data_IF_517284422659
#
_entry.id   IF_517284422659
#
_cell.length_a   1.000
_cell.length_b   1.000
_cell.length_c   1.000
_cell.angle_alpha   90.00
_cell.angle_beta   90.00
_cell.angle_gamma   90.00
#
_symmetry.space_group_name_H-M   'P 1'
#
loop_
_entity.id
_entity.type
_entity.pdbx_description
1 polymer ?
#
# COMPACT_ATOMS: atom_id res chain seq x y z
N UNK A 1 -5.77 46.73 -5.41
CA UNK A 1 -4.68 46.07 -4.96
C UNK A 1 -5.40 44.84 -5.39
N UNK A 2 -4.30 44.18 -5.98
CA UNK A 2 -4.17 42.74 -6.00
C UNK A 2 -4.23 41.94 -4.58
N UNK A 3 -4.60 41.09 -4.45
CA UNK A 3 -4.89 40.03 -3.60
C UNK A 3 -3.71 39.62 -3.37
N UNK A 4 -2.72 38.89 -4.11
CA UNK A 4 -1.64 38.62 -4.48
C UNK A 4 -0.42 38.91 -4.03
N UNK A 5 -0.37 40.40 -4.02
CA UNK A 5 0.69 41.30 -3.76
C UNK A 5 0.25 41.36 -2.36
N UNK A 6 -0.71 41.75 -1.52
CA UNK A 6 -1.40 41.64 -0.24
C UNK A 6 -0.42 40.60 0.38
N UNK A 7 -0.77 39.54 -0.36
CA UNK A 7 -0.48 37.93 0.32
C UNK A 7 0.83 37.71 0.48
N UNK A 8 1.97 38.15 -0.79
CA UNK A 8 3.61 38.15 -0.85
C UNK A 8 3.66 38.64 0.61
N UNK A 9 3.51 40.40 0.23
CA UNK A 9 4.15 41.41 1.50
C UNK A 9 3.83 41.06 2.48
N UNK A 10 2.68 40.22 2.81
CA UNK A 10 2.15 39.91 4.34
C UNK A 10 3.17 38.63 5.02
N UNK A 11 3.43 37.09 3.70
CA UNK A 11 3.87 36.75 4.34
C UNK A 11 5.17 36.93 4.79
N UNK A 12 5.66 37.85 3.86
CA UNK A 12 7.50 38.55 4.00
C UNK A 12 7.42 39.09 5.39
N UNK A 13 6.45 39.74 5.70
CA UNK A 13 6.08 40.99 7.04
C UNK A 13 6.07 39.31 8.42
N UNK A 14 5.39 38.62 7.69
CA UNK A 14 5.06 37.42 8.72
C UNK A 14 6.52 36.61 9.46
N UNK A 15 7.21 35.63 7.85
CA UNK A 15 8.41 35.40 7.99
C UNK A 15 9.43 36.32 8.99
N UNK A 16 9.56 37.56 8.52
CA UNK A 16 10.13 38.32 9.49
C UNK A 16 9.97 38.20 11.37
N UNK A 17 8.69 38.36 11.22
CA UNK A 17 8.46 38.60 12.72
C UNK A 17 8.33 37.40 13.70
N UNK A 18 8.41 36.31 12.80
CA UNK A 18 8.87 35.08 13.42
C UNK A 18 10.50 34.95 13.79
N UNK A 19 10.88 35.21 12.96
CA UNK A 19 12.38 35.31 13.07
C UNK A 19 13.22 35.69 14.30
N UNK A 20 11.86 37.05 14.52
CA UNK A 20 12.51 37.83 15.46
C UNK A 20 11.50 37.78 16.97
N UNK A 21 10.99 36.82 17.02
CA UNK A 21 9.69 36.46 18.31
C UNK A 21 10.91 35.48 19.20
N UNK A 22 10.84 35.80 20.64
CA UNK A 22 11.77 35.29 21.49
C UNK A 22 10.87 34.65 22.31
N UNK A 23 9.76 34.38 21.99
CA UNK A 23 8.30 33.27 22.75
C UNK A 23 8.12 32.20 21.36
N UNK A 24 7.83 31.22 21.40
CA UNK A 24 7.55 30.27 20.51
C UNK A 24 6.02 30.47 20.66
N UNK A 25 5.34 30.36 21.71
CA UNK A 25 3.74 30.57 21.54
C UNK A 25 2.64 31.74 21.11
N UNK A 26 3.75 32.55 21.14
CA UNK A 26 3.29 34.00 20.25
C UNK A 26 3.38 33.83 18.41
N UNK A 27 4.63 33.09 18.58
CA UNK A 27 4.78 33.00 17.51
C UNK A 27 3.35 32.13 16.70
N UNK A 28 3.41 30.76 17.36
CA UNK A 28 2.02 29.93 16.83
C UNK A 28 0.83 30.73 16.75
N UNK A 29 0.28 32.03 17.81
CA UNK A 29 -0.70 32.31 17.82
C UNK A 29 -0.70 33.50 16.60
N UNK A 30 0.60 34.03 16.33
CA UNK A 30 0.49 35.34 15.58
C UNK A 30 0.47 34.46 13.77
N UNK A 31 0.80 33.71 13.60
CA UNK A 31 1.02 32.42 12.67
C UNK A 31 -0.96 31.84 12.15
N UNK A 32 -1.54 31.22 13.12
CA UNK A 32 -2.64 31.18 13.19
C UNK A 32 -3.79 32.37 12.80
N UNK A 33 -3.48 33.53 13.09
CA UNK A 33 -4.02 34.44 13.12
C UNK A 33 -3.80 35.09 11.75
N UNK A 34 -2.81 34.96 11.19
CA UNK A 34 -2.25 35.12 9.72
C UNK A 34 -2.98 34.15 8.75
N UNK A 35 -2.54 33.10 8.67
CA UNK A 35 -3.42 31.85 7.85
C UNK A 35 -4.96 31.84 8.21
N UNK A 36 -5.42 32.50 9.47
CA UNK A 36 -7.09 32.82 9.77
C UNK A 36 -7.72 33.72 8.60
N UNK A 37 -6.94 34.83 8.51
CA UNK A 37 -7.32 35.70 7.81
C UNK A 37 -6.69 35.99 6.23
N UNK A 38 -6.25 34.82 5.75
CA UNK A 38 -5.83 34.49 4.38
C UNK A 38 -6.24 33.55 3.91
N UNK A 39 -6.92 32.35 4.94
CA UNK A 39 -7.33 31.22 4.16
C UNK A 39 -8.45 31.31 3.03
N UNK A 40 -9.09 32.56 3.53
CA UNK A 40 -10.84 32.70 2.60
C UNK A 40 -10.33 33.40 1.30
N UNK A 41 -9.60 33.93 1.85
CA UNK A 41 -9.32 34.93 0.26
C UNK A 41 -8.30 34.49 -0.60
N UNK A 42 -8.87 33.24 -1.24
CA UNK A 42 -8.10 33.13 -2.37
C UNK A 42 -7.60 33.68 -3.97
N UNK A 43 -8.61 34.63 -4.21
CA UNK A 43 -8.35 35.99 -5.19
C UNK A 43 -8.76 35.32 -6.50
N UNK A 44 -8.36 35.77 -7.47
CA UNK A 44 -9.27 34.76 -9.01
C UNK A 44 -8.98 33.23 -8.86
N UNK A 45 -10.37 32.51 -8.84
CA UNK A 45 -10.95 31.44 -8.88
C UNK A 45 -10.32 30.64 -9.92
N UNK A 46 -9.41 31.46 -11.06
CA UNK A 46 -8.70 30.65 -12.12
C UNK A 46 -7.65 30.34 -12.17
N UNK A 47 -6.80 31.15 -11.27
CA UNK A 47 -5.70 30.98 -10.46
C UNK A 47 -5.35 30.48 -8.76
N UNK A 48 -6.58 29.37 -8.32
CA UNK A 48 -6.72 28.99 -7.00
C UNK A 48 -5.42 28.41 -6.80
N UNK A 49 -5.07 27.54 -7.66
CA UNK A 49 -3.69 27.10 -7.53
C UNK A 49 -2.44 27.64 -6.74
N UNK A 50 -2.76 28.88 -7.30
CA UNK A 50 -1.40 29.66 -6.65
C UNK A 50 -1.37 30.18 -5.15
N UNK A 51 -3.06 30.40 -4.43
CA UNK A 51 -3.38 30.15 -3.26
C UNK A 51 -3.13 29.34 -2.45
N UNK A 52 -3.39 27.83 -2.64
CA UNK A 52 -2.77 26.65 -2.70
C UNK A 52 -1.37 26.86 -2.28
N UNK A 53 -0.63 27.01 -3.61
CA UNK A 53 0.62 26.88 -3.51
C UNK A 53 1.34 28.07 -2.50
N UNK A 54 0.78 29.18 -1.99
CA UNK A 54 1.55 29.99 -1.01
C UNK A 54 1.26 29.60 0.07
N UNK A 55 -0.33 28.75 0.43
CA UNK A 55 -0.60 28.22 1.92
C UNK A 55 0.70 26.96 1.86
N UNK A 56 0.92 26.05 0.72
CA UNK A 56 1.76 25.29 1.25
C UNK A 56 3.46 26.02 2.06
N UNK A 57 3.35 27.05 0.95
CA UNK A 57 4.74 27.51 1.73
C UNK A 57 4.87 28.20 2.73
N UNK A 58 3.52 28.68 3.32
CA UNK A 58 3.80 29.52 4.86
C UNK A 58 3.84 28.47 5.34
N UNK A 59 2.76 27.40 5.34
CA UNK A 59 3.28 26.12 6.58
C UNK A 59 4.44 25.58 6.42
N UNK A 60 4.96 25.23 5.54
CA UNK A 60 6.34 25.04 5.04
C UNK A 60 7.44 25.59 5.74
N UNK A 61 7.78 26.87 5.40
CA UNK A 61 8.36 27.89 6.12
C UNK A 61 8.45 27.83 7.99
N UNK A 62 6.99 27.95 8.20
CA UNK A 62 6.80 27.67 9.48
C UNK A 62 7.59 26.93 10.36
N UNK A 63 6.98 25.29 9.77
CA UNK A 63 7.58 24.46 9.89
C UNK A 63 8.87 24.23 10.38
N UNK A 64 9.43 24.67 9.01
CA UNK A 64 11.65 24.51 9.24
C UNK A 64 12.22 25.46 10.28
N UNK A 65 11.45 26.62 10.62
CA UNK A 65 11.06 27.67 11.26
C UNK A 65 11.05 27.10 13.09
N UNK A 66 10.05 26.58 13.05
CA UNK A 66 10.27 25.34 14.49
C UNK A 66 10.52 24.36 14.42
N UNK A 67 11.17 23.98 13.61
CA UNK A 67 11.92 22.40 13.98
C UNK A 67 13.33 22.97 14.07
N UNK A 68 13.94 24.54 13.79
CA UNK A 68 15.33 24.95 13.95
C UNK A 68 14.84 25.64 15.59
N UNK A 69 13.52 26.27 15.48
CA UNK A 69 13.85 26.56 17.74
C UNK A 69 13.62 25.37 18.51
N UNK A 70 13.31 24.39 17.64
CA UNK A 70 13.73 23.11 18.78
C UNK A 70 15.12 22.43 19.00
N UNK A 71 15.86 22.77 17.82
CA UNK A 71 17.16 22.67 17.62
C UNK A 71 17.62 23.18 18.63
N UNK A 72 17.43 24.79 18.51
CA UNK A 72 17.67 25.54 19.47
C UNK A 72 17.78 25.79 21.00
N UNK A 73 17.08 24.56 21.04
CA UNK A 73 16.70 24.10 22.64
C UNK A 73 15.17 24.45 23.15
N UNK A 74 14.74 24.53 22.20
CA UNK A 74 13.04 24.77 22.84
C UNK A 74 12.03 23.44 22.80
N UNK A 75 11.85 22.97 24.09
CA UNK A 75 10.92 21.47 24.17
C UNK A 75 9.62 21.98 23.42
N UNK A 76 9.67 20.83 22.85
CA UNK A 76 8.21 20.17 21.87
C UNK A 76 7.56 19.40 22.35
N UNK A 77 6.37 19.33 22.28
CA UNK A 77 5.41 18.39 22.74
C UNK A 77 4.73 17.58 21.59
N UNK A 78 4.34 16.46 21.93
CA UNK A 78 3.66 15.84 20.65
C UNK A 78 2.47 16.04 20.37
N UNK A 79 1.70 16.94 21.02
CA UNK A 79 0.64 17.87 20.28
C UNK A 79 1.19 19.52 19.52
N UNK A 80 2.19 19.51 19.71
CA UNK A 80 2.69 21.23 19.26
C UNK A 80 4.53 20.59 18.72
N UNK A 81 4.20 20.11 17.66
CA UNK A 81 5.38 19.60 16.82
C UNK A 81 5.61 19.98 15.40
N UNK A 82 6.85 20.34 14.95
CA UNK A 82 6.38 20.95 13.42
C UNK A 82 5.93 19.68 12.25
N UNK A 83 5.88 18.73 12.89
CA UNK A 83 5.02 17.79 12.08
C UNK A 83 3.57 18.20 11.09
N UNK A 84 2.56 18.71 12.06
CA UNK A 84 1.60 19.24 11.91
C UNK A 84 1.73 20.54 10.70
N UNK A 85 2.42 21.24 10.47
CA UNK A 85 3.09 22.20 9.70
C UNK A 85 3.25 21.47 8.66
N UNK A 86 4.06 20.42 8.69
CA UNK A 86 4.31 20.26 7.15
C UNK A 86 3.74 19.15 6.77
N UNK A 87 2.34 18.42 7.45
CA UNK A 87 1.50 17.95 6.86
C UNK A 87 0.50 19.01 6.35
N UNK A 88 0.17 19.68 6.86
CA UNK A 88 -0.85 21.00 6.24
C UNK A 88 0.21 21.56 5.05
N UNK A 89 1.44 22.09 4.55
CA UNK A 89 2.44 21.92 3.89
C UNK A 89 1.94 21.03 2.52
N UNK A 90 2.48 19.98 3.16
CA UNK A 90 1.30 18.77 2.51
C UNK A 90 0.40 18.74 1.73
N UNK A 91 -0.86 19.06 2.43
CA UNK A 91 -2.61 19.27 2.09
C UNK A 91 -2.53 19.92 0.69
N UNK A 92 -2.04 21.28 1.35
CA UNK A 92 -2.22 22.14 0.48
C UNK A 92 -1.11 22.29 -0.78
N UNK A 93 0.02 21.11 -1.18
CA UNK A 93 0.32 21.09 -2.14
C UNK A 93 -0.19 19.99 -3.17
N UNK A 94 -1.27 18.97 -2.06
CA UNK A 94 -1.96 18.10 -2.86
C UNK A 94 -3.33 18.76 -3.55
N UNK A 95 -4.00 19.63 -2.84
CA UNK A 95 -5.08 20.62 -3.08
C UNK A 95 -4.71 21.44 -4.51
N UNK A 96 -2.75 21.81 -4.52
CA UNK A 96 -2.65 22.70 -5.49
C UNK A 96 -2.65 21.51 -6.90
N UNK A 97 -2.43 20.22 -6.79
CA UNK A 97 -1.63 19.55 -7.81
C UNK A 97 -3.70 19.31 -8.66
N UNK A 98 -4.55 19.08 -7.75
CA UNK A 98 -5.91 18.75 -7.81
C UNK A 98 -6.58 19.98 -8.53
N UNK A 99 -6.24 21.42 -8.42
CA UNK A 99 -6.51 22.62 -8.65
C UNK A 99 -6.26 22.64 -10.05
N UNK A 100 -4.83 22.83 -10.41
CA UNK A 100 -4.04 22.32 -11.65
C UNK A 100 -4.84 21.59 -12.69
N UNK A 101 -5.28 19.86 -11.96
CA UNK A 101 -5.71 19.24 -13.02
C UNK A 101 -7.05 19.73 -13.23
N UNK A 102 -7.88 20.70 -12.40
CA UNK A 102 -9.44 20.83 -12.71
C UNK A 102 -8.92 22.31 -13.69
N UNK A 103 -8.11 22.93 -13.30
CA UNK A 103 -8.10 24.41 -14.11
C UNK A 103 -7.25 24.36 -15.15
N UNK A 104 -6.18 23.93 -15.22
CA UNK A 104 -5.52 24.11 -15.85
C UNK A 104 -5.13 23.23 -17.12
N UNK A 105 -5.48 23.90 -18.48
CA UNK A 105 -5.35 22.70 -19.55
C UNK A 105 -4.97 23.52 -20.72
N UNK A 106 -4.12 22.21 -21.58
CA UNK A 106 -3.26 22.37 -22.94
C UNK A 106 -4.21 23.08 -23.89
N UNK A 107 -3.97 24.51 -23.69
CA UNK A 107 -4.47 25.57 -24.69
C UNK A 107 -2.67 26.15 -25.82
N UNK A 108 -3.71 26.32 -26.55
CA UNK A 108 -2.99 26.71 -28.13
C UNK A 108 -1.78 27.85 -27.57
N UNK A 109 -0.63 27.75 -28.29
CA UNK A 109 0.52 28.90 -27.73
C UNK A 109 -0.26 30.02 -28.28
N UNK A 110 0.37 31.43 -27.48
CA UNK A 110 -0.14 32.38 -27.26
C UNK A 110 0.64 33.23 -27.95
N UNK A 111 0.30 33.70 -28.48
CA UNK A 111 0.83 34.60 -29.96
C UNK A 111 1.89 35.91 -29.21
N UNK A 112 1.39 36.54 -27.85
CA UNK A 112 2.10 37.18 -27.00
C UNK A 112 2.49 36.87 -26.06
N UNK A 113 3.92 36.35 -25.56
CA UNK A 113 4.33 36.05 -23.97
C UNK A 113 3.93 37.45 -23.00
N UNK A 114 3.07 37.00 -22.33
CA UNK A 114 2.74 37.74 -21.41
C UNK A 114 3.45 37.95 -19.75
N UNK A 115 4.49 37.08 -19.82
CA UNK A 115 5.14 36.86 -19.06
C UNK A 115 6.60 37.51 -19.07
N UNK A 116 7.34 37.91 -20.08
CA UNK A 116 8.08 39.01 -20.63
C UNK A 116 8.95 39.58 -19.63
N UNK A 117 8.20 40.71 -18.67
CA UNK A 117 8.53 41.27 -17.94
C UNK A 117 8.11 40.91 -16.66
N UNK A 118 8.09 39.48 -16.39
CA UNK A 118 7.78 38.77 -15.16
C UNK A 118 9.37 39.37 -13.90
N UNK A 119 10.60 39.36 -14.44
CA UNK A 119 12.39 39.59 -13.98
C UNK A 119 12.57 41.19 -13.48
N UNK A 120 11.08 42.42 -14.00
CA UNK A 120 11.58 43.51 -14.19
C UNK A 120 10.31 44.42 -13.17
N UNK A 121 9.71 44.40 -12.21
CA UNK A 121 8.51 44.48 -11.35
C UNK A 121 9.18 45.40 -10.40
N UNK A 122 8.05 46.63 -10.60
CA UNK A 122 8.44 47.78 -9.35
C UNK A 122 7.92 47.33 -7.80
N UNK A 123 6.54 46.21 -8.03
CA UNK A 123 6.24 45.87 -6.61
C UNK A 123 6.35 44.55 -6.54
N UNK A 124 6.31 43.52 -5.53
CA UNK A 124 6.36 42.34 -5.08
C UNK A 124 4.79 41.41 -5.38
N UNK A 125 4.73 40.92 -5.69
CA UNK A 125 3.46 39.62 -6.53
C UNK A 125 2.75 40.34 -7.61
N UNK A 126 3.13 41.53 -7.62
CA UNK A 126 2.50 42.15 -9.55
C UNK A 126 2.64 41.17 -10.10
N UNK A 127 1.16 41.64 -11.17
CA UNK A 127 1.34 40.52 -12.69
C UNK A 127 2.52 41.29 -13.10
N UNK A 128 2.80 40.74 -14.41
CA UNK A 128 3.93 41.29 -15.15
C UNK A 128 3.46 41.92 -16.18
N UNK A 129 1.63 41.95 -16.84
CA UNK A 129 1.22 42.51 -17.74
C UNK A 129 0.18 43.36 -17.06
N UNK A 130 0.71 44.00 -15.69
CA UNK A 130 -0.25 45.10 -14.83
C UNK A 130 0.65 46.17 -14.23
N UNK A 131 1.72 45.94 -15.02
CA UNK A 131 3.06 46.99 -14.62
C UNK A 131 2.62 48.66 -15.06
N UNK A 132 2.62 49.77 -14.29
CA UNK A 132 2.41 50.96 -14.49
C UNK A 132 0.98 51.56 -14.33
N UNK A 133 0.28 50.07 -14.05
CA UNK A 133 -1.20 50.51 -13.55
C UNK A 133 -1.68 50.16 -11.99
N UNK A 134 -2.53 51.15 -11.47
CA UNK A 134 -2.80 50.58 -10.13
C UNK A 134 -4.28 50.27 -9.47
N UNK A 135 -4.75 50.86 -10.77
CA UNK A 135 -6.36 50.62 -10.26
C UNK A 135 -6.67 49.12 -9.79
N UNK A 136 -7.78 49.12 -9.47
CA UNK A 136 -8.78 48.15 -9.37
C UNK A 136 -9.07 46.68 -10.26
N UNK A 137 -9.42 47.46 -11.46
CA UNK A 137 -9.93 46.86 -12.49
C UNK A 137 -8.74 46.36 -13.35
N UNK A 138 -8.81 45.20 -14.27
CA UNK A 138 -8.12 44.72 -15.33
C UNK A 138 -7.88 45.62 -16.44
N UNK A 139 -6.73 46.53 -16.71
CA UNK A 139 -6.20 47.54 -17.60
C UNK A 139 -7.12 46.46 -19.06
N UNK A 140 -6.51 45.69 -19.01
CA UNK A 140 -7.62 44.90 -20.84
C UNK A 140 -7.87 43.15 -19.92
N UNK A 141 -9.36 43.09 -20.64
CA UNK A 141 -9.64 41.40 -20.51
C UNK A 141 -8.85 40.90 -21.07
N UNK A 142 -8.67 41.13 -22.64
CA UNK A 142 -8.02 40.30 -23.09
C UNK A 142 -6.32 39.89 -22.89
N UNK A 143 -5.84 40.91 -22.26
CA UNK A 143 -4.40 40.93 -21.66
C UNK A 143 -4.32 40.18 -20.45
N UNK A 144 -5.53 40.67 -19.36
CA UNK A 144 -5.35 39.62 -18.56
C UNK A 144 -5.91 38.00 -18.58
N UNK A 145 -6.83 37.69 -19.46
CA UNK A 145 -7.09 36.36 -19.83
C UNK A 145 -6.13 35.82 -20.58
N UNK A 146 -5.30 36.32 -21.60
CA UNK A 146 -3.69 35.70 -21.64
C UNK A 146 -2.93 35.73 -20.59
N UNK A 147 -2.63 36.30 -19.48
CA UNK A 147 -1.80 36.33 -18.58
C UNK A 147 -2.57 35.21 -17.73
N UNK A 148 -3.89 34.93 -17.33
CA UNK A 148 -4.17 33.93 -16.74
C UNK A 148 -3.54 32.43 -17.25
N UNK A 149 -3.97 32.29 -18.78
CA UNK A 149 -3.53 31.48 -19.53
C UNK A 149 -2.27 30.98 -19.50
N UNK A 150 -1.29 32.21 -19.81
CA UNK A 150 0.03 31.79 -19.51
C UNK A 150 0.47 31.30 -17.93
N UNK A 151 0.18 31.66 -16.45
CA UNK A 151 0.32 31.41 -15.84
C UNK A 151 0.09 29.48 -15.44
N UNK A 152 -1.39 29.16 -15.98
CA UNK A 152 -2.19 28.14 -16.03
C UNK A 152 -1.01 27.15 -17.05
N UNK A 153 -0.44 27.22 -17.91
CA UNK A 153 0.51 26.29 -18.74
C UNK A 153 1.80 26.41 -18.16
N UNK A 154 2.27 27.44 -17.56
CA UNK A 154 3.14 26.97 -16.66
C UNK A 154 3.36 26.45 -14.97
N UNK A 155 1.81 26.10 -15.27
CA UNK A 155 1.65 25.92 -13.65
C UNK A 155 1.61 24.04 -14.14
N UNK A 156 1.47 23.61 -15.65
CA UNK A 156 1.05 22.20 -15.89
C UNK A 156 2.56 22.02 -15.48
N UNK A 157 3.67 22.36 -16.48
CA UNK A 157 4.96 22.31 -16.51
C UNK A 157 5.78 21.93 -14.79
N UNK A 158 4.91 21.96 -13.96
CA UNK A 158 5.15 22.13 -12.50
C UNK A 158 5.00 20.50 -11.67
N UNK A 159 6.12 19.41 -11.52
CA UNK A 159 6.15 18.33 -11.05
C UNK A 159 5.70 18.19 -9.50
N UNK A 160 4.12 18.46 -9.33
CA UNK A 160 3.52 18.68 -8.18
C UNK A 160 3.81 17.99 -6.77
N UNK A 161 4.33 16.33 -7.20
CA UNK A 161 4.28 15.23 -7.08
C UNK A 161 5.80 15.45 -5.97
N UNK A 162 6.93 15.67 -6.93
CA UNK A 162 8.24 15.96 -6.27
C UNK A 162 7.63 17.06 -5.21
N UNK A 163 6.94 17.93 -5.19
CA UNK A 163 6.43 18.79 -3.89
C UNK A 163 6.45 18.41 -3.05
N UNK A 164 5.57 17.27 -3.00
CA UNK A 164 4.50 16.56 -2.46
C UNK A 164 5.24 15.55 -1.00
N UNK A 165 6.18 14.97 -1.84
CA UNK A 165 6.93 13.46 -1.19
C UNK A 165 7.99 14.07 -0.19
N UNK A 166 8.63 15.42 0.01
CA UNK A 166 9.42 15.90 0.73
C UNK A 166 9.10 16.57 1.93
N UNK A 167 7.48 17.33 1.52
CA UNK A 167 7.20 17.61 2.52
C UNK A 167 5.98 16.53 3.86
N UNK A 168 5.61 15.56 3.17
CA UNK A 168 5.51 14.36 3.85
C UNK A 168 6.65 13.62 4.25
N UNK A 169 7.51 13.55 3.49
CA UNK A 169 8.50 12.67 4.10
C UNK A 169 9.39 13.43 5.40
N UNK A 170 8.92 14.72 5.64
CA UNK A 170 9.62 15.67 6.97
C UNK A 170 8.06 15.59 7.91
N UNK A 171 6.73 15.13 7.83
CA UNK A 171 6.12 15.14 8.41
C UNK A 171 6.16 13.85 9.33
N UNK A 172 6.46 12.57 8.22
CA UNK A 172 6.93 11.50 8.93
C UNK A 172 8.29 11.33 9.85
N UNK A 173 9.32 12.13 9.37
CA UNK A 173 10.15 12.04 10.35
C UNK A 173 9.75 12.61 12.04
N UNK A 174 8.81 13.66 11.99
CA UNK A 174 8.49 14.09 13.07
C UNK A 174 7.72 13.28 13.59
N UNK A 175 7.01 12.94 13.05
CA UNK A 175 5.51 12.42 13.63
C UNK A 175 6.12 10.59 14.07
N UNK A 176 7.06 10.02 13.62
CA UNK A 176 8.31 9.03 13.80
C UNK A 176 8.99 10.11 15.64
N UNK A 177 9.35 10.91 16.01
CA UNK A 177 10.59 11.52 16.73
C UNK A 177 9.41 11.09 18.22
N UNK A 178 7.80 12.06 17.08
CA UNK A 178 7.14 12.49 18.66
C UNK A 178 5.83 10.72 18.74
N UNK A 179 6.43 10.02 18.67
CA UNK A 179 5.79 8.58 19.00
C UNK A 179 4.21 8.27 18.31
N UNK A 180 3.93 9.04 17.19
CA UNK A 180 2.44 8.99 16.42
C UNK A 180 2.08 8.26 15.13
N UNK A 181 2.18 6.89 15.50
CA UNK A 181 1.94 5.66 15.08
C UNK A 181 1.36 5.73 13.87
N UNK A 182 -0.22 5.83 14.16
CA UNK A 182 -1.36 6.26 13.19
C UNK A 182 -1.08 7.29 12.59
N UNK A 183 -1.17 8.66 12.90
CA UNK A 183 -0.27 9.66 11.89
C UNK A 183 0.60 9.32 10.94
N UNK A 184 2.00 8.71 11.33
CA UNK A 184 3.14 8.60 10.40
C UNK A 184 2.38 7.47 9.32
N UNK A 185 1.84 6.32 10.05
CA UNK A 185 0.87 5.39 8.83
C UNK A 185 0.11 6.14 7.84
N UNK A 186 -0.75 7.18 7.92
CA UNK A 186 -1.40 8.16 7.44
C UNK A 186 -0.91 8.23 6.09
N UNK A 187 0.00 9.17 6.89
CA UNK A 187 1.27 10.11 5.99
C UNK A 187 1.98 8.98 4.82
N UNK A 188 2.41 8.15 5.13
CA UNK A 188 2.80 7.31 4.54
C UNK A 188 2.11 6.49 3.16
N UNK A 189 1.03 6.39 3.49
CA UNK A 189 -0.07 6.01 2.75
C UNK A 189 -0.22 7.25 1.18
N UNK A 190 -0.50 8.70 1.78
CA UNK A 190 -0.28 9.59 1.13
C UNK A 190 0.96 9.98 0.01
N UNK A 191 1.93 9.66 0.39
CA UNK A 191 3.36 9.52 -0.07
C UNK A 191 3.55 8.33 -1.03
N UNK A 192 3.19 7.27 -0.80
CA UNK A 192 2.92 6.27 -1.88
C UNK A 192 1.64 6.20 -2.85
N UNK A 193 0.46 7.12 -2.86
CA UNK A 193 -0.12 7.72 -3.44
C UNK A 193 0.23 9.10 -4.30
N UNK A 194 1.39 9.43 -3.79
CA UNK A 194 2.21 10.70 -4.43
C UNK A 194 3.09 9.95 -5.69
N UNK A 195 4.21 9.02 -5.13
CA UNK A 195 4.97 7.97 -5.59
C UNK A 195 4.11 7.95 -7.24
N UNK A 196 2.58 6.93 -6.62
CA UNK A 196 2.17 6.72 -7.67
C UNK A 196 1.77 7.55 -8.66
N UNK A 197 1.50 8.75 -8.69
CA UNK A 197 1.24 9.86 -9.21
C UNK A 197 2.38 10.58 -10.44
N UNK A 198 3.73 10.15 -9.32
CA UNK A 198 4.98 10.25 -10.07
C UNK A 198 5.55 9.34 -11.11
N UNK A 199 4.51 8.90 -11.45
CA UNK A 199 5.16 7.57 -12.30
C UNK A 199 5.98 6.47 -11.20
N UNK A 200 6.85 6.51 -10.08
CA UNK A 200 7.17 5.61 -9.34
C UNK A 200 7.05 4.51 -8.55
N UNK A 201 6.10 3.63 -9.67
CA UNK A 201 5.58 3.05 -9.33
C UNK A 201 6.23 1.85 -7.78
N UNK A 202 7.57 1.68 -8.06
CA UNK A 202 8.16 0.34 -7.91
C UNK A 202 8.35 0.85 -5.98
N UNK A 203 8.84 2.38 -5.70
CA UNK A 203 9.11 3.37 -4.77
C UNK A 203 7.93 2.99 -3.65
N UNK A 204 6.65 3.25 -4.63
CA UNK A 204 5.20 3.08 -4.31
C UNK A 204 4.68 1.91 -3.57
N UNK A 205 4.80 1.22 -4.23
CA UNK A 205 5.22 -0.52 -3.63
C UNK A 205 5.65 -0.83 -2.58
N UNK A 206 6.67 -0.79 -2.46
CA UNK A 206 7.74 -0.56 -0.98
C UNK A 206 7.06 0.54 -0.22
N UNK A 207 7.21 1.30 0.03
CA UNK A 207 6.48 1.91 0.76
C UNK A 207 5.17 1.44 1.51
N UNK A 208 3.84 1.30 0.32
CA UNK A 208 2.72 0.52 0.71
C UNK A 208 2.66 -0.55 1.25
N UNK A 209 3.30 -1.48 0.92
CA UNK A 209 3.49 -2.90 1.34
C UNK A 209 4.33 -2.93 3.11
N UNK A 210 4.85 -1.76 3.41
CA UNK A 210 5.50 -1.80 4.90
C UNK A 210 4.25 -1.03 5.48
N UNK A 211 3.43 -0.34 5.29
CA UNK A 211 2.00 0.01 5.72
C UNK A 211 0.82 -1.48 6.09
N UNK A 212 0.60 -1.64 4.68
CA UNK A 212 0.01 -3.02 4.44
C UNK A 212 -0.15 -4.10 5.98
N UNK A 213 1.14 -4.40 6.43
CA UNK A 213 1.52 -5.27 7.16
C UNK A 213 0.75 -4.70 8.74
N UNK A 214 1.08 -3.44 8.95
CA UNK A 214 0.84 -2.47 10.01
C UNK A 214 -0.88 -2.57 10.20
N UNK A 215 -1.80 -2.29 8.89
CA UNK A 215 -3.11 -2.40 8.89
C UNK A 215 -3.37 -3.91 8.87
N UNK A 216 -2.97 -4.77 8.94
CA UNK A 216 -3.53 -6.45 8.89
C UNK A 216 -3.45 -6.79 10.49
N UNK A 217 -2.03 -6.62 11.34
CA UNK A 217 -1.97 -6.91 12.63
C UNK A 217 -2.94 -6.05 13.17
N UNK A 218 -3.73 -4.64 12.90
CA UNK A 218 -4.56 -3.68 13.42
C UNK A 218 -5.99 -4.20 13.12
N UNK A 219 -6.03 -4.58 11.72
CA UNK A 219 -7.05 -5.23 11.58
C UNK A 219 -8.09 -4.33 10.97
N UNK A 220 -7.32 -3.26 9.93
CA UNK A 220 -8.72 -2.34 9.11
C UNK A 220 -8.73 -2.34 7.96
N UNK A 221 -9.01 -3.33 8.07
CA UNK A 221 -9.91 -3.66 6.83
C UNK A 221 -10.03 -2.72 5.62
N UNK A 222 -11.08 -1.90 5.68
CA UNK A 222 -11.35 -0.53 4.24
C UNK A 222 -10.30 0.05 4.49
N UNK A 223 -9.25 0.52 4.98
CA UNK A 223 -8.11 1.42 4.52
C UNK A 223 -7.25 0.01 3.98
N UNK A 224 -6.92 -1.20 4.60
CA UNK A 224 -5.92 -2.40 3.76
C UNK A 224 -6.72 -2.51 2.67
N UNK A 225 -7.95 -2.51 2.43
CA UNK A 225 -8.48 -3.02 0.71
C UNK A 225 -8.35 -1.71 -0.10
N UNK A 226 -8.27 -0.72 0.62
CA UNK A 226 -7.54 0.42 -0.20
C UNK A 226 -6.47 0.57 -0.59
N UNK A 227 -5.40 0.66 0.41
CA UNK A 227 -3.75 0.44 -0.31
C UNK A 227 -3.74 -1.19 -0.84
N UNK A 228 -4.40 -1.91 -0.96
CA UNK A 228 -3.92 -3.29 -1.59
C UNK A 228 -4.84 -3.17 -2.84
N UNK A 229 -5.59 -2.55 -3.36
CA UNK A 229 -5.56 -1.99 -4.53
C UNK A 229 -5.20 -1.06 -5.59
N UNK A 230 -4.36 -0.04 -4.52
CA UNK A 230 -3.29 1.21 -5.23
C UNK A 230 -2.30 -0.33 -5.00
N UNK A 231 -1.52 -0.65 -4.41
CA UNK A 231 -0.71 -1.96 -4.83
C UNK A 231 -0.46 -2.87 -5.81
N UNK A 232 -1.60 -3.17 -5.79
CA UNK A 232 -2.18 -4.23 -7.38
C UNK A 232 -2.02 -3.15 -8.72
N UNK A 233 -2.58 -2.23 -8.29
CA UNK A 233 -2.43 -0.94 -9.85
C UNK A 233 -0.88 -0.93 -10.20
N UNK A 234 -0.18 -0.48 -8.74
CA UNK A 234 1.28 -0.37 -9.10
C UNK A 234 2.41 -1.94 -9.66
N UNK A 235 1.70 -2.74 -8.58
CA UNK A 235 2.42 -4.04 -9.43
C UNK A 235 2.14 -4.63 -10.85
N UNK A 236 0.99 -4.05 -11.32
CA UNK A 236 0.77 -4.43 -12.73
C UNK A 236 1.50 -3.35 -13.06
N UNK A 237 1.42 -2.04 -13.07
CA UNK A 237 2.61 -1.18 -13.61
C UNK A 237 3.67 -1.50 -13.92
N UNK A 238 4.36 -1.60 -12.94
CA UNK A 238 6.04 -2.78 -13.06
C UNK A 238 6.21 -3.40 -13.62
N UNK A 239 5.10 -4.58 -13.67
CA UNK A 239 5.02 -6.18 -14.09
C UNK A 239 5.55 -6.88 -13.13
N UNK A 240 5.30 -6.81 -12.03
CA UNK A 240 5.98 -7.84 -10.89
C UNK A 240 5.02 -8.58 -10.34
N UNK A 241 5.59 -9.27 -11.71
CA UNK A 241 4.23 -11.17 -11.10
C UNK A 241 4.23 -11.62 -9.42
N UNK A 242 5.06 -11.49 -8.77
CA UNK A 242 5.24 -12.30 -7.69
C UNK A 242 4.36 -11.41 -6.64
N UNK A 243 4.83 -9.87 -6.43
CA UNK A 243 3.90 -9.10 -6.09
C UNK A 243 2.37 -8.95 -6.57
N UNK A 244 2.16 -9.16 -7.61
CA UNK A 244 1.21 -8.94 -8.23
C UNK A 244 -0.44 -10.25 -7.92
N UNK A 245 0.28 -11.76 -7.92
CA UNK A 245 -0.43 -12.90 -7.17
C UNK A 245 -0.38 -12.46 -6.04
N UNK A 246 0.31 -12.29 -5.09
CA UNK A 246 0.47 -12.47 -3.34
C UNK A 246 -0.54 -11.29 -3.35
N UNK A 247 -0.76 -10.17 -4.09
CA UNK A 247 -1.93 -9.41 -3.70
C UNK A 247 -3.09 -9.64 -4.19
N UNK A 248 -3.18 -10.31 -5.39
CA UNK A 248 -4.94 -11.01 -5.91
C UNK A 248 -5.30 -11.98 -5.05
N UNK A 249 -4.22 -12.33 -4.03
CA UNK A 249 -4.62 -13.94 -3.12
C UNK A 249 -5.62 -13.24 -2.08
N UNK A 250 -4.79 -11.51 -1.48
CA UNK A 250 -5.27 -11.07 -0.92
C UNK A 250 -6.38 -10.23 -1.14
N UNK A 251 -6.61 -9.66 -2.10
CA UNK A 251 -7.96 -8.98 -2.22
C UNK A 251 -9.18 -9.67 -2.70
N UNK A 252 -8.87 -11.21 -3.16
CA UNK A 252 -10.02 -11.72 -3.17
C UNK A 252 -10.32 -12.27 -1.89
N UNK A 253 -9.48 -12.16 -0.73
CA UNK A 253 -9.98 -12.62 0.89
C UNK A 253 -11.54 -12.41 1.51
N UNK A 254 -11.90 -13.43 2.28
CA UNK A 254 -12.69 -12.54 3.32
C UNK A 254 -12.75 -11.59 3.76
N UNK A 255 -11.82 -11.14 4.30
CA UNK A 255 -11.41 -9.98 5.15
C UNK A 255 -11.36 -8.39 4.13
N UNK A 256 -11.22 -8.52 2.66
CA UNK A 256 -11.61 -7.53 2.34
C UNK A 256 -12.81 -6.98 1.79
N UNK A 257 -13.10 -6.08 1.79
CA UNK A 257 -14.34 -5.31 1.45
C UNK A 257 -14.42 -4.39 0.22
N UNK A 258 -14.07 -5.43 -0.90
CA UNK A 258 -14.21 -5.43 -2.24
C UNK A 258 -15.46 -5.96 -2.72
N UNK A 259 -16.72 -5.47 -3.86
CA UNK A 259 -17.55 -5.79 -4.56
C UNK A 259 -17.34 -7.33 -5.07
N UNK A 260 -18.33 -7.83 -5.46
CA UNK A 260 -18.29 -9.42 -5.49
C UNK A 260 -17.51 -9.26 -7.29
N UNK A 261 -18.29 -8.43 -8.16
CA UNK A 261 -17.87 -8.15 -9.54
C UNK A 261 -15.96 -7.84 -9.51
N UNK A 262 -15.41 -6.92 -8.24
CA UNK A 262 -14.24 -7.11 -8.15
C UNK A 262 -13.21 -8.07 -7.97
N UNK A 263 -13.97 -8.63 -6.84
CA UNK A 263 -13.42 -10.05 -6.64
C UNK A 263 -13.31 -11.09 -7.74
N UNK A 264 -14.90 -11.18 -8.67
CA UNK A 264 -14.38 -12.11 -9.62
C UNK A 264 -13.23 -11.69 -10.48
N UNK A 265 -13.13 -10.05 -10.73
CA UNK A 265 -12.08 -9.89 -12.01
C UNK A 265 -10.91 -9.75 -11.52
N UNK A 266 -10.39 -9.77 -10.37
CA UNK A 266 -9.17 -10.07 -9.77
C UNK A 266 -9.00 -11.47 -9.73
N UNK A 267 -9.83 -12.16 -9.64
CA UNK A 267 -9.38 -14.09 -9.52
C UNK A 267 -9.51 -14.17 -11.34
N UNK A 268 -10.05 -13.50 -11.87
CA UNK A 268 -9.59 -13.82 -13.39
C UNK A 268 -8.54 -13.51 -14.00
N UNK A 269 -8.11 -12.52 -13.32
CA UNK A 269 -6.86 -11.87 -13.65
C UNK A 269 -5.62 -12.68 -13.08
N UNK A 270 -5.91 -13.13 -11.81
CA UNK A 270 -4.82 -14.29 -11.21
C UNK A 270 -4.75 -15.47 -12.08
N UNK A 271 -5.88 -15.96 -12.23
CA UNK A 271 -5.64 -17.02 -13.56
C UNK A 271 -5.18 -16.98 -15.04
N UNK A 272 -5.09 -16.03 -15.83
CA UNK A 272 -4.38 -15.48 -16.60
C UNK A 272 -3.00 -15.32 -16.23
N UNK A 273 -2.36 -14.53 -15.18
CA UNK A 273 -1.31 -14.51 -14.88
C UNK A 273 -0.70 -15.87 -14.33
N UNK A 274 -1.43 -16.22 -13.81
CA UNK A 274 -0.54 -18.04 -13.62
C UNK A 274 -0.62 -18.76 -14.68
N UNK A 275 -1.39 -18.39 -15.89
CA UNK A 275 -1.22 -19.26 -16.95
C UNK A 275 -0.29 -18.70 -18.16
N UNK A 276 0.49 -17.89 -17.69
CA UNK A 276 1.42 -17.11 -18.98
C UNK A 276 0.46 -16.26 -19.73
N UNK A 277 -0.71 -15.42 -19.32
CA UNK A 277 -0.91 -14.62 -20.33
C UNK A 277 -1.32 -13.71 -19.44
N UNK A 278 -1.68 -12.42 -20.41
CA UNK A 278 -1.70 -10.78 -20.03
C UNK A 278 -2.90 -10.62 -19.06
N UNK A 279 -3.05 -10.15 -18.01
CA UNK A 279 -4.04 -9.70 -16.94
C UNK A 279 -4.62 -8.73 -17.93
N UNK A 280 -5.51 -8.45 -17.98
CA UNK A 280 -6.66 -7.26 -18.11
C UNK A 280 -6.12 -5.88 -17.63
N UNK A 281 -5.97 -4.62 -17.95
CA UNK A 281 -5.80 -3.53 -17.14
C UNK A 281 -6.45 -3.54 -15.94
N UNK A 282 -5.76 -2.81 -14.58
CA UNK A 282 -6.29 -2.81 -13.55
C UNK A 282 -7.23 -1.15 -13.75
N UNK A 283 -8.72 -1.09 -12.82
CA UNK A 283 -9.20 -0.15 -13.29
C UNK A 283 -8.65 1.29 -12.62
N UNK A 284 -8.86 2.67 -13.11
CA UNK A 284 -8.18 3.65 -12.30
C UNK A 284 -6.56 3.49 -13.00
N UNK A 285 -5.87 2.74 -13.41
CA UNK A 285 -4.93 3.15 -14.56
C UNK A 285 -4.84 4.59 -15.46
N UNK A 286 -3.74 5.13 -15.26
CA UNK A 286 -3.38 6.37 -16.52
C UNK A 286 -3.18 5.75 -18.08
N UNK A 287 -4.12 5.90 -18.89
CA UNK A 287 -3.96 5.40 -20.76
C UNK A 287 -2.48 5.02 -20.91
N UNK A 288 -1.51 6.07 -20.88
CA UNK A 288 -0.50 5.70 -21.03
C UNK A 288 0.83 5.20 -20.22
N UNK A 289 0.16 4.52 -18.74
CA UNK A 289 0.77 3.64 -17.83
C UNK A 289 0.64 2.82 -18.73
N UNK A 290 -0.86 2.06 -18.83
CA UNK A 290 -1.37 0.98 -19.62
C UNK A 290 -0.79 0.23 -20.45
N UNK A 291 -0.48 1.45 -21.90
CA UNK A 291 -0.18 1.02 -22.87
C UNK A 291 1.59 0.40 -22.51
N UNK A 292 2.35 0.67 -21.60
CA UNK A 292 3.53 0.70 -21.19
C UNK A 292 3.59 -0.73 -20.92
N UNK A 293 2.52 -0.86 -20.06
CA UNK A 293 2.49 -2.25 -19.03
C UNK A 293 2.08 -3.28 -19.88
N UNK A 294 1.29 -2.71 -20.57
CA UNK A 294 1.19 -3.90 -21.65
C UNK A 294 1.98 -4.46 -22.74
N UNK A 295 2.92 -3.73 -22.79
CA UNK A 295 4.07 -4.26 -23.84
C UNK A 295 5.07 -4.66 -22.75
N UNK A 296 5.15 -4.75 -21.57
CA UNK A 296 6.16 -5.56 -20.39
C UNK A 296 5.34 -6.99 -20.33
N UNK A 297 4.03 -6.70 -20.00
CA UNK A 297 3.49 -7.96 -19.69
C UNK A 297 3.61 -8.92 -20.86
N UNK A 298 3.48 -8.16 -22.36
CA UNK A 298 3.55 -9.25 -24.13
C UNK A 298 5.27 -9.75 -23.62
N UNK A 299 5.99 -9.11 -23.36
CA UNK A 299 7.59 -9.43 -23.35
C UNK A 299 7.35 -10.46 -22.25
N UNK A 300 7.12 -10.02 -21.28
CA UNK A 300 6.98 -11.67 -20.11
C UNK A 300 6.36 -12.84 -20.66
N UNK A 301 5.39 -12.59 -21.84
CA UNK A 301 4.45 -14.09 -22.13
C UNK A 301 5.87 -14.75 -22.98
N UNK A 302 6.11 -13.65 -24.14
CA UNK A 302 7.22 -14.16 -25.01
C UNK A 302 8.42 -14.49 -25.15
N UNK A 303 8.90 -13.72 -24.29
CA UNK A 303 10.57 -14.60 -22.96
C UNK A 303 9.76 -14.71 -21.69
N UNK A 304 9.58 -16.31 -21.96
CA UNK A 304 9.43 -16.48 -20.30
C UNK A 304 10.69 -16.64 -19.23
N UNK A 305 11.05 -16.31 -18.65
CA UNK A 305 12.08 -15.95 -17.74
C UNK A 305 12.14 -17.93 -17.35
N UNK A 306 13.47 -18.15 -16.37
CA UNK A 306 13.29 -19.58 -16.19
C UNK A 306 11.78 -20.19 -15.48
N UNK A 307 11.17 -21.23 -14.79
CA UNK A 307 10.37 -21.62 -14.79
C UNK A 307 10.09 -20.81 -13.30
N UNK A 308 9.23 -19.68 -13.17
CA UNK A 308 8.92 -18.97 -11.94
C UNK A 308 8.53 -19.42 -10.85
N UNK A 309 9.27 -19.73 -9.85
CA UNK A 309 8.49 -20.53 -8.20
C UNK A 309 8.69 -19.39 -7.40
N UNK A 310 7.59 -18.82 -7.13
CA UNK A 310 7.38 -18.61 -5.95
C UNK A 310 6.82 -19.01 -4.16
N UNK A 311 7.26 -18.26 -3.42
CA UNK A 311 6.81 -18.69 -2.34
C UNK A 311 6.39 -17.65 -1.56
N UNK A 312 4.87 -17.72 -1.24
CA UNK A 312 3.90 -17.07 -0.11
C UNK A 312 3.87 -17.60 1.18
N UNK A 313 4.52 -16.61 1.91
CA UNK A 313 3.99 -16.91 3.00
C UNK A 313 2.70 -16.50 3.99
N UNK A 314 1.66 -17.63 4.08
CA UNK A 314 0.55 -17.50 3.87
C UNK A 314 0.29 -16.15 5.52
N UNK A 315 1.18 -16.86 6.55
CA UNK A 315 0.73 -16.17 7.69
C UNK A 315 0.83 -14.39 7.51
N UNK A 316 1.45 -14.30 6.40
CA UNK A 316 1.60 -12.58 6.45
C UNK A 316 0.59 -11.97 5.95
N UNK A 317 -0.23 -12.73 5.18
CA UNK A 317 -1.72 -12.27 4.40
C UNK A 317 -2.87 -12.78 4.85
N UNK A 318 -3.63 -11.54 4.35
CA UNK A 318 -5.25 -12.55 4.45
C UNK A 318 -5.70 -12.92 3.59
N UNK A 319 -5.06 -14.17 2.77
CA UNK A 319 -5.85 -14.70 1.78
C UNK A 319 -6.94 -15.43 1.69
N UNK A 320 -7.65 -16.29 0.77
CA UNK A 320 -8.31 -16.59 0.18
C UNK A 320 -9.05 -18.00 0.64
N UNK A 321 -7.46 -18.83 0.71
CA UNK A 321 -7.05 -20.17 0.98
C UNK A 321 -6.53 -20.27 2.31
N UNK A 322 -7.29 -20.88 2.86
CA UNK A 322 -7.77 -21.60 4.44
C UNK A 322 -7.38 -22.80 4.42
N UNK A 323 -5.98 -23.31 5.40
CA UNK A 323 -5.77 -24.45 5.58
C UNK A 323 -5.40 -24.81 6.76
N UNK A 324 -6.14 -26.19 7.57
CA UNK A 324 -5.91 -26.22 8.92
C UNK A 324 -5.72 -27.97 8.81
N UNK A 325 -4.03 -28.26 8.94
CA UNK A 325 -4.09 -29.62 9.96
C UNK A 325 -4.57 -29.86 11.00
N UNK A 326 -5.36 -31.18 11.29
CA UNK A 326 -5.75 -31.74 12.78
C UNK A 326 -5.37 -33.05 12.64
N UNK A 327 -4.57 -33.25 13.43
CA UNK A 327 -4.23 -34.98 13.65
C UNK A 327 -5.66 -35.54 14.70
N UNK A 328 -6.20 -36.89 14.21
CA UNK A 328 -7.43 -37.37 14.59
C UNK A 328 -7.26 -37.71 16.13
N UNK A 329 -5.95 -37.81 16.73
CA UNK A 329 -6.00 -38.28 18.28
C UNK A 329 -4.50 -37.87 18.84
N UNK A 330 -4.68 -37.27 19.72
CA UNK A 330 -3.78 -36.97 20.88
C UNK A 330 -2.42 -37.35 20.90
N UNK A 331 -3.03 -38.84 21.10
CA UNK A 331 -2.06 -40.49 21.41
C UNK A 331 -2.30 -41.08 20.88
N UNK A 332 -1.12 -41.96 19.92
CA UNK A 332 -1.74 -43.06 19.37
C UNK A 332 -0.94 -44.13 20.04
N UNK A 333 -0.95 -45.34 19.57
CA UNK A 333 -0.12 -46.74 19.83
C UNK A 333 0.71 -46.96 19.06
N UNK A 334 2.15 -47.16 19.10
CA UNK A 334 2.70 -47.95 18.09
C UNK A 334 2.39 -48.83 16.84
N UNK A 335 1.40 -49.38 17.27
CA UNK A 335 0.64 -50.36 16.22
C UNK A 335 -0.42 -49.70 15.37
N UNK A 336 -0.48 -48.75 15.50
CA UNK A 336 -2.27 -47.63 14.77
C UNK A 336 -1.87 -47.19 14.23
N UNK A 337 -2.42 -47.20 12.79
CA UNK A 337 -2.20 -45.74 12.11
C UNK A 337 -2.57 -44.33 12.33
N UNK A 338 -1.62 -43.50 12.41
CA UNK A 338 -1.72 -42.09 12.91
C UNK A 338 -2.81 -41.35 11.46
N UNK A 339 -3.98 -40.70 11.60
CA UNK A 339 -4.62 -39.82 10.86
C UNK A 339 -4.57 -38.78 11.16
N UNK A 340 -4.04 -38.02 9.70
CA UNK A 340 -3.80 -36.93 9.48
C UNK A 340 -5.11 -36.25 8.88
N UNK A 341 -5.63 -35.05 9.07
CA UNK A 341 -6.54 -34.33 8.03
C UNK A 341 -6.35 -33.13 7.88
N UNK A 342 -6.05 -32.88 6.12
CA UNK A 342 -5.90 -31.61 6.13
C UNK A 342 -7.54 -30.88 5.99
N UNK A 343 -7.80 -29.60 6.58
CA UNK A 343 -9.00 -29.12 5.97
C UNK A 343 -8.88 -27.89 5.28
N UNK A 344 -9.34 -28.21 3.55
CA UNK A 344 -9.03 -27.33 2.95
C UNK A 344 -9.99 -26.02 2.72
N UNK A 345 -10.48 -24.93 2.87
CA UNK A 345 -11.29 -23.88 2.62
C UNK A 345 -10.76 -22.88 1.14
N UNK A 346 -11.51 -22.45 0.52
CA UNK A 346 -11.43 -21.30 -0.39
C UNK A 346 -12.70 -20.63 -0.49
N UNK A 347 -12.13 -18.84 -0.01
CA UNK A 347 -13.52 -17.95 -0.13
C UNK A 347 -14.09 -17.53 -1.29
N UNK A 348 -13.42 -17.75 -2.64
CA UNK A 348 -13.16 -16.81 -3.82
C UNK A 348 -14.27 -16.97 -4.76
N UNK A 349 -14.65 -16.41 -5.53
CA UNK A 349 -15.55 -16.59 -6.43
C UNK A 349 -15.80 -17.62 -7.11
N UNK A 350 -14.70 -18.50 -7.91
CA UNK A 350 -14.75 -19.28 -8.89
C UNK A 350 -13.75 -20.70 -7.75
N UNK A 351 -14.20 -22.10 -8.28
CA UNK A 351 -13.50 -23.04 -8.53
C UNK A 351 -12.00 -22.71 -8.33
N UNK A 352 -10.70 -23.25 -7.67
CA UNK A 352 -9.33 -23.38 -7.79
C UNK A 352 -9.40 -24.67 -8.15
N UNK A 353 -8.06 -24.93 -8.85
CA UNK A 353 -7.12 -26.23 -8.49
C UNK A 353 -6.05 -26.33 -8.56
N UNK A 354 -5.04 -26.60 -7.62
CA UNK A 354 -3.97 -26.78 -6.97
C UNK A 354 -3.27 -28.04 -7.69
N UNK A 355 -1.72 -27.99 -7.95
CA UNK A 355 -1.42 -28.89 -8.58
C UNK A 355 -0.54 -30.20 -7.62
N UNK A 356 -0.60 -29.44 -6.20
CA UNK A 356 0.39 -30.64 -5.27
C UNK A 356 -0.02 -30.03 -3.98
N UNK A 357 -0.07 -30.57 -2.64
CA UNK A 357 0.04 -30.54 -1.36
C UNK A 357 0.60 -31.54 -1.03
N UNK A 358 2.20 -30.94 0.05
CA UNK A 358 3.11 -30.97 1.15
C UNK A 358 3.00 -30.69 2.57
N UNK A 359 3.09 -31.66 3.26
CA UNK A 359 2.86 -31.72 4.53
C UNK A 359 4.11 -31.71 5.13
N UNK A 360 5.20 -31.56 5.82
CA UNK A 360 6.27 -31.15 6.54
C UNK A 360 5.91 -31.53 8.26
N UNK A 361 6.83 -32.13 8.18
CA UNK A 361 6.42 -32.54 9.67
C UNK A 361 8.43 -32.35 10.82
N UNK A 362 8.04 -32.49 11.75
CA UNK A 362 9.17 -32.39 13.08
C UNK A 362 10.25 -33.47 12.99
N UNK A 363 9.73 -34.91 12.62
CA UNK A 363 10.25 -36.27 11.50
C UNK A 363 10.63 -35.97 10.26
N UNK A 364 11.30 -35.63 9.32
CA UNK A 364 11.28 -34.93 7.85
C UNK A 364 11.29 -36.82 7.41
N UNK A 365 10.96 -38.05 8.40
CA UNK A 365 10.72 -39.35 7.39
C UNK A 365 9.33 -39.54 6.72
N UNK A 366 8.01 -38.80 7.86
CA UNK A 366 6.96 -38.58 7.54
C UNK A 366 6.72 -37.47 5.71
N UNK A 367 7.77 -36.52 5.89
CA UNK A 367 7.54 -35.67 4.57
C UNK A 367 6.82 -36.37 3.26
N UNK A 368 7.76 -37.50 2.83
CA UNK A 368 7.55 -38.14 2.03
C UNK A 368 6.02 -39.09 1.48
N UNK A 369 5.71 -39.27 2.61
CA UNK A 369 4.46 -40.10 2.59
C UNK A 369 3.11 -39.25 2.37
N UNK A 370 2.99 -37.71 2.99
CA UNK A 370 2.18 -36.47 2.83
C UNK A 370 2.70 -35.93 1.61
N UNK A 371 2.59 -36.20 0.66
CA UNK A 371 2.26 -35.78 -0.60
C UNK A 371 1.01 -36.46 -1.55
N UNK A 372 0.74 -34.98 -1.57
CA UNK A 372 -0.85 -35.64 -2.69
C UNK A 372 -0.93 -34.43 -4.26
N UNK A 373 -0.26 -35.64 -5.31
CA UNK A 373 -0.20 -34.59 -6.91
C UNK A 373 -1.57 -34.45 -7.25
N UNK A 374 -2.08 -33.52 -8.53
CA UNK A 374 -3.45 -33.85 -8.91
C UNK A 374 -3.46 -35.33 -9.78
N UNK A 375 -1.94 -36.04 -10.65
CA UNK A 375 -1.96 -37.14 -11.20
C UNK A 375 -2.37 -38.07 -10.10
N UNK A 376 -2.61 -38.07 -9.16
CA UNK A 376 -2.70 -39.68 -8.34
C UNK A 376 -4.15 -39.77 -8.11
N UNK A 377 -5.02 -41.07 -8.68
CA UNK A 377 -5.85 -41.54 -8.40
C UNK A 377 -6.84 -41.77 -6.97
N UNK A 378 -6.39 -40.94 -6.27
CA UNK A 378 -7.09 -40.94 -4.67
C UNK A 378 -7.41 -39.86 -4.68
N UNK A 379 -9.18 -40.33 -5.05
CA UNK A 379 -10.28 -39.30 -4.47
C UNK A 379 -10.85 -38.48 -5.35
N UNK A 380 -12.34 -38.61 -5.31
CA UNK A 380 -13.60 -37.72 -6.27
C UNK A 380 -12.93 -35.99 -6.21
N UNK A 381 -12.63 -35.63 -7.60
CA UNK A 381 -11.87 -34.23 -8.22
C UNK A 381 -10.21 -33.66 -7.36
N UNK A 382 -9.87 -34.88 -7.14
CA UNK A 382 -8.17 -34.28 -6.86
C UNK A 382 -8.00 -33.16 -5.85
N UNK A 383 -7.01 -32.11 -6.28
CA UNK A 383 -7.04 -30.95 -5.76
C UNK A 383 -7.71 -29.61 -5.62
N UNK A 384 -8.74 -30.13 -6.49
CA UNK A 384 -9.89 -29.11 -7.10
C UNK A 384 -10.74 -28.37 -5.44
N UNK A 385 -10.95 -27.45 -5.25
CA UNK A 385 -11.37 -26.71 -4.35
C UNK A 385 -12.41 -25.57 -4.62
N UNK A 386 -14.16 -25.87 -4.13
CA UNK A 386 -14.87 -25.47 -4.53
C UNK A 386 -15.28 -24.40 -3.54
N UNK A 387 -15.94 -23.00 -4.29
CA UNK A 387 -15.72 -22.07 -3.35
C UNK A 387 -16.99 -22.42 -1.84
N UNK A 388 -16.60 -21.82 -0.33
CA UNK A 388 -17.18 -22.06 0.70
C UNK A 388 -17.51 -23.28 0.96
N UNK A 389 -17.13 -24.20 0.28
CA UNK A 389 -16.92 -25.87 0.72
C UNK A 389 -15.59 -26.41 1.39
N UNK A 390 -15.72 -26.87 2.39
CA UNK A 390 -14.99 -27.55 3.08
C UNK A 390 -14.15 -28.80 2.33
N UNK A 391 -12.62 -28.73 1.70
CA UNK A 391 -12.45 -30.67 1.61
C UNK A 391 -11.40 -30.88 2.12
N UNK A 392 -11.28 -32.16 2.61
CA UNK A 392 -11.00 -33.04 3.83
C UNK A 392 -9.98 -33.79 2.92
N UNK A 393 -8.53 -33.78 3.23
CA UNK A 393 -7.36 -34.51 2.47
C UNK A 393 -7.27 -35.25 3.70
N UNK A 394 -7.31 -36.73 3.83
CA UNK A 394 -7.04 -37.45 4.52
C UNK A 394 -5.04 -38.15 4.13
N UNK A 395 -4.82 -38.42 5.22
CA UNK A 395 -2.94 -38.68 5.36
C UNK A 395 -3.11 -39.79 6.29
N UNK A 396 -2.61 -41.50 6.04
CA UNK A 396 -2.28 -42.49 6.74
C UNK A 396 -1.13 -42.16 7.06
N UNK A 397 -0.12 -42.72 8.12
CA UNK A 397 0.93 -42.84 8.97
C UNK A 397 1.37 -43.80 9.42
N UNK A 398 2.39 -44.58 8.87
CA UNK A 398 2.71 -45.86 9.95
C UNK A 398 3.52 -45.33 10.69
N UNK A 399 3.66 -45.06 12.04
CA UNK A 399 4.66 -44.80 12.77
C UNK A 399 5.55 -46.03 13.25
N UNK A 400 7.29 -45.19 13.55
CA UNK A 400 8.50 -46.09 13.32
C UNK A 400 8.55 -46.36 15.21
N UNK A 401 8.88 -47.43 15.10
CA UNK A 401 9.51 -47.91 16.34
C UNK A 401 10.19 -46.82 17.37
N UNK A 402 10.98 -46.31 16.63
CA UNK A 402 12.04 -44.66 16.79
C UNK A 402 11.25 -44.09 17.69
N UNK A 403 9.87 -43.86 17.12
CA UNK A 403 9.09 -42.68 17.41
C UNK A 403 8.36 -42.52 18.78
N UNK A 404 8.20 -43.78 19.38
CA UNK A 404 8.20 -44.01 20.90
C UNK A 404 8.55 -43.30 21.56
N UNK A 405 7.81 -42.22 22.75
CA UNK A 405 8.12 -41.17 23.10
C UNK A 405 8.58 -39.56 22.66
N UNK A 406 8.62 -39.78 21.88
CA UNK A 406 8.72 -38.65 20.83
C UNK A 406 7.26 -37.69 20.35
N UNK A 407 7.41 -36.90 19.96
CA UNK A 407 5.87 -35.84 19.93
C UNK A 407 6.00 -35.75 18.40
N UNK A 408 5.35 -36.04 17.24
CA UNK A 408 5.03 -35.79 16.24
C UNK A 408 4.55 -34.40 16.23
N UNK A 409 4.67 -33.20 15.16
CA UNK A 409 4.30 -32.52 15.05
C UNK A 409 4.42 -31.64 13.51
N UNK A 410 3.23 -31.43 13.03
CA UNK A 410 3.20 -30.46 11.57
C UNK A 410 3.76 -29.08 11.84
N UNK A 411 5.07 -29.10 10.85
CA UNK A 411 6.04 -28.04 10.96
C UNK A 411 5.42 -27.05 9.69
N UNK A 412 4.62 -27.52 9.11
CA UNK A 412 4.06 -26.54 8.15
C UNK A 412 3.42 -27.76 6.61
N UNK A 413 2.76 -26.93 5.94
CA UNK A 413 2.16 -27.48 4.64
C UNK A 413 2.32 -26.13 4.01
N UNK A 414 2.61 -26.82 2.42
CA UNK A 414 2.67 -26.37 1.21
C UNK A 414 1.82 -26.58 -0.15
N UNK A 415 1.34 -25.94 -0.54
CA UNK A 415 0.18 -25.87 -1.36
C UNK A 415 0.99 -25.15 -2.68
N UNK A 416 0.65 -25.99 -3.82
CA UNK A 416 1.17 -25.42 -5.39
C UNK A 416 -0.21 -25.09 -6.46
N UNK A 417 -0.17 -23.48 -6.79
CA UNK A 417 -1.35 -23.10 -7.61
C UNK A 417 -0.34 -23.23 -9.01
N UNK A 418 -0.59 -23.20 -9.94
CA UNK A 418 -0.24 -23.62 -11.49
C UNK A 418 0.58 -24.93 -11.38
N UNK A 419 1.73 -24.41 -12.37
CA UNK A 419 2.58 -25.13 -12.97
C UNK A 419 4.19 -24.83 -12.98
N UNK A 420 4.87 -26.08 -11.82
CA UNK A 420 6.36 -25.42 -12.10
C UNK A 420 7.29 -25.41 -13.41
N UNK A 421 6.45 -25.55 -14.38
CA UNK A 421 7.08 -25.52 -15.75
C UNK A 421 7.12 -24.22 -16.34
N UNK A 422 5.74 -23.62 -15.54
CA UNK A 422 5.52 -22.03 -16.17
C UNK A 422 5.30 -21.20 -15.12
N UNK A 423 4.30 -20.82 -13.86
CA UNK A 423 4.42 -20.16 -12.94
C UNK A 423 3.98 -20.89 -12.02
N UNK A 424 4.35 -21.24 -10.78
CA UNK A 424 4.07 -21.69 -10.01
C UNK A 424 4.08 -20.90 -8.23
N UNK A 425 3.01 -21.04 -7.89
CA UNK A 425 3.13 -20.08 -6.42
C UNK A 425 2.92 -21.22 -5.25
N UNK A 426 4.11 -21.02 -4.33
CA UNK A 426 3.97 -22.28 -2.98
C UNK A 426 3.67 -21.29 -2.09
N UNK A 427 1.90 -21.62 -1.19
CA UNK A 427 1.49 -21.30 -0.52
C UNK A 427 2.16 -21.72 0.67
N UNK A 428 2.98 -21.37 1.36
CA UNK A 428 3.04 -22.25 2.50
C UNK A 428 2.90 -21.49 3.91
N UNK A 429 1.78 -22.06 4.67
CA UNK A 429 1.66 -22.10 6.19
C UNK A 429 3.09 -22.76 7.20
N UNK A 430 2.87 -22.23 7.90
CA UNK A 430 3.89 -22.46 9.33
C UNK A 430 3.06 -22.39 10.33
N UNK A 431 3.92 -22.42 11.33
CA UNK A 431 4.09 -21.63 12.82
C UNK A 431 3.19 -22.81 14.09
N UNK A 432 2.61 -24.09 13.11
CA UNK A 432 2.30 -24.72 14.38
C UNK A 432 3.15 -25.40 15.24
N UNK A 433 4.03 -25.37 15.46
CA UNK A 433 5.20 -26.17 15.98
C UNK A 433 5.33 -25.06 17.76
N UNK A 434 4.30 -24.29 17.53
CA UNK A 434 4.35 -24.00 19.57
C UNK A 434 3.55 -24.76 20.23
N UNK A 435 4.04 -24.43 21.58
CA UNK A 435 3.66 -24.90 22.60
C UNK A 435 2.58 -23.81 23.43
N UNK A 436 1.60 -24.04 22.49
CA UNK A 436 -0.04 -22.57 23.01
C UNK A 436 -1.24 -23.64 23.13
N UNK A 437 -1.43 -23.51 24.24
CA UNK A 437 -2.53 -24.56 25.01
C UNK A 437 -3.54 -24.04 24.05
N UNK A 438 -3.87 -24.62 23.22
CA UNK A 438 -4.91 -24.16 22.28
C UNK A 438 -5.57 -25.94 22.58
N UNK A 439 -6.72 -25.94 22.62
CA UNK A 439 -7.77 -26.82 22.39
C UNK A 439 -7.72 -27.70 20.44
N UNK A 440 -6.65 -27.40 20.15
CA UNK A 440 -6.70 -28.05 18.40
C UNK A 440 -4.99 -28.74 18.51
N UNK A 441 -5.43 -29.75 17.87
CA UNK A 441 -4.29 -31.43 18.03
C UNK A 441 -3.81 -30.43 16.40
N UNK A 442 -2.48 -30.44 16.30
CA UNK A 442 -1.54 -30.56 15.66
C UNK A 442 -0.46 -31.09 15.58
N UNK A 443 -0.31 -31.75 17.13
CA UNK A 443 0.66 -33.01 17.55
C UNK A 443 0.17 -33.79 17.72
N UNK A 444 0.65 -35.00 17.56
CA UNK A 444 0.56 -36.53 18.56
C UNK A 444 1.46 -37.36 19.26
N UNK A 445 1.36 -37.44 20.49
CA UNK A 445 2.47 -38.11 21.29
C UNK A 445 1.86 -39.64 20.97
N UNK A 446 3.27 -40.27 21.08
CA UNK A 446 3.09 -42.10 21.15
C UNK A 446 3.59 -42.61 22.71
N UNK A 447 2.28 -43.12 22.71
CA UNK A 447 1.98 -43.82 23.94
C UNK A 447 2.79 -45.01 24.44
N UNK A 448 2.90 -45.15 25.42
CA UNK A 448 3.32 -46.61 25.52
C UNK A 448 2.46 -47.81 25.60
N UNK A 449 2.31 -48.92 25.52
CA UNK A 449 1.67 -50.17 25.55
C UNK A 449 1.77 -50.22 27.02
N UNK A 450 0.69 -49.68 28.09
CA UNK A 450 0.48 -50.54 29.12
C UNK A 450 0.12 -52.02 28.88
N UNK A 451 0.68 -53.48 28.67
CA UNK A 451 0.25 -54.19 28.74
C UNK A 451 -0.02 -54.50 30.57
N UNK A 452 -1.42 -54.35 30.75
CA UNK A 452 -2.11 -54.95 32.47
C UNK A 452 -2.06 -56.13 31.94
N UNK A 453 -1.09 -57.24 31.77
CA UNK A 453 -1.55 -58.34 32.02
C UNK A 453 -1.95 -58.78 33.66
N UNK A 454 -2.89 -59.17 33.81
CA UNK A 454 -3.50 -59.39 35.43
C UNK A 454 -2.30 -59.97 36.25
N UNK A 455 -2.91 -59.57 37.51
CA UNK A 455 -2.47 -60.54 38.98
C UNK A 455 -3.48 -60.27 40.14
N UNK A 456 -4.44 -61.48 39.44
CA UNK A 456 -5.04 -61.98 40.67
C UNK A 456 -4.19 -62.95 41.96
N UNK A 457 -4.13 -61.93 43.28
CA UNK A 457 -4.11 -62.51 44.69
C UNK A 457 -4.53 -61.57 45.27
#
# INVERSE_FOLDING_TARGET
MNILEIKVVAGFINYKVYLSSSAPLDAISQFRKHVDLFKEKVGCPDLAFEHSAWLSKQFSLFGELFDEAIRNGLTALQTQHPGFYYQQAANNAIVRRQLCQGLCHTTTPITMNPLENAGNLDFYGQRPWRQGFQGTEPPDAGIEKAGIIALQSQEIQVDHSWVIIPLLSSAVAQFKKYKSPRMKRYLMVQMGEEYYHARDYSKALLLLGKVTWDYRTEKWWSLLTSVLITSLRCAYLVGNVEEYITLSLELTGRYVENSPEEKTRCQTNLTHVMSNECPEPEPGCDFEAVEEAKELWKTLKVTPQAPQVFTIQMEQIASFVECKPIFDSVSTTADSTILLQIYLRVSCPFPLRFSKIAVFFSNQFYNQQCVVETGSAQGEGGLYLLPAKTKVIPFQLVPQPEDVGKLLQVTSVAQELGSRESRCAVLVWSGWGGETGNQNLPFVSYGFKIHQQGGSV
#
